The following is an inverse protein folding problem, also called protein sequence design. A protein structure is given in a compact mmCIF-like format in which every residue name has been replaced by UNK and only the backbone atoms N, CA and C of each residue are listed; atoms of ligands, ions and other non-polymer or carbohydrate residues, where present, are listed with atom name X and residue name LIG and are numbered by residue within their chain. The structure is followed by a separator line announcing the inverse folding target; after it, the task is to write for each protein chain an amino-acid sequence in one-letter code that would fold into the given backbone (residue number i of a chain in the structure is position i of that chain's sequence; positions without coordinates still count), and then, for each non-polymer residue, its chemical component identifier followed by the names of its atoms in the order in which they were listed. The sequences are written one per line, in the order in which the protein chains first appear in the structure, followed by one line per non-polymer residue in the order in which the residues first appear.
data_IF_511113797801
#
_entry.id   IF_511113797801
#
_cell.length_a   1.000
_cell.length_b   1.000
_cell.length_c   1.000
_cell.angle_alpha   90.00
_cell.angle_beta   90.00
_cell.angle_gamma   90.00
#
_symmetry.space_group_name_H-M   'P 1'
#
loop_
_entity.id
_entity.type
_entity.pdbx_description
1 polymer ?
#
# COMPACT_ATOMS: atom_id res chain seq x y z
N UNK A 1 8.54 5.40 -3.89
CA UNK A 1 7.82 5.25 -2.64
C UNK A 1 7.62 6.96 -1.97
N UNK A 2 5.78 7.37 -2.42
CA UNK A 2 5.46 9.02 -1.74
C UNK A 2 6.16 9.53 -0.31
N UNK A 3 6.78 11.00 -0.62
CA UNK A 3 7.38 11.39 0.17
C UNK A 3 6.22 12.62 0.35
N UNK A 4 5.96 12.99 1.63
CA UNK A 4 5.44 13.68 2.25
C UNK A 4 5.92 15.35 2.81
N UNK A 5 5.74 16.65 2.62
CA UNK A 5 6.14 17.85 3.60
C UNK A 5 5.19 17.30 5.01
N UNK A 6 5.72 17.85 5.53
CA UNK A 6 5.21 18.07 7.24
C UNK A 6 6.08 19.43 7.56
N UNK A 7 5.03 20.20 8.13
CA UNK A 7 5.30 21.65 9.02
C UNK A 7 4.82 21.36 10.17
N UNK A 8 5.86 21.48 11.47
CA UNK A 8 5.88 22.03 12.56
C UNK A 8 7.08 22.70 13.20
N UNK A 9 6.02 23.85 13.77
CA UNK A 9 6.93 24.96 14.42
C UNK A 9 7.69 25.84 13.70
N UNK A 10 7.08 25.58 12.61
CA UNK A 10 8.21 26.71 11.45
C UNK A 10 8.74 26.41 10.73
N UNK A 11 9.55 25.00 10.70
CA UNK A 11 10.45 23.86 9.77
C UNK A 11 9.30 22.86 8.72
N UNK A 12 9.60 23.03 7.76
CA UNK A 12 9.17 22.37 6.93
C UNK A 12 10.05 20.80 6.72
N UNK A 13 9.68 19.70 6.45
CA UNK A 13 10.72 18.53 6.50
C UNK A 13 9.86 17.59 5.44
N UNK A 14 10.81 16.64 5.10
CA UNK A 14 10.46 15.55 4.35
C UNK A 14 10.39 14.35 4.97
N UNK A 15 8.94 13.53 5.04
CA UNK A 15 8.70 12.92 5.23
C UNK A 15 8.75 11.35 4.47
N UNK A 16 8.43 10.39 4.66
CA UNK A 16 8.40 9.25 3.92
C UNK A 16 7.54 8.48 4.16
N UNK A 17 6.63 8.78 3.12
CA UNK A 17 5.02 7.78 3.56
C UNK A 17 5.49 6.47 4.69
N UNK A 18 5.99 5.33 4.41
CA UNK A 18 6.31 4.20 5.37
C UNK A 18 6.41 4.73 6.50
N UNK A 19 7.25 5.89 6.85
CA UNK A 19 7.29 6.53 8.32
C UNK A 19 6.16 6.93 8.59
N UNK A 20 5.39 8.34 7.56
CA UNK A 20 4.30 8.82 8.09
C UNK A 20 3.19 7.74 8.47
N UNK A 21 3.12 6.51 7.83
CA UNK A 21 2.18 5.35 8.33
C UNK A 21 2.30 4.44 9.53
N UNK A 22 4.06 4.53 9.44
CA UNK A 22 4.41 3.62 10.81
C UNK A 22 3.99 4.37 11.55
N UNK A 23 4.29 6.08 11.91
CA UNK A 23 4.46 7.02 12.94
C UNK A 23 3.02 7.23 13.35
N UNK A 24 2.07 6.97 12.34
CA UNK A 24 0.07 7.44 12.62
C UNK A 24 -0.49 5.88 12.88
N UNK A 25 0.36 4.41 12.85
CA UNK A 25 -0.38 3.19 12.90
C UNK A 25 -0.39 2.69 11.88
N UNK A 26 -0.17 1.60 11.35
CA UNK A 26 -0.34 1.19 10.56
C UNK A 26 -1.73 0.34 10.29
N UNK A 27 -2.73 0.39 11.34
CA UNK A 27 -4.21 -0.02 10.73
C UNK A 27 -4.98 1.37 11.04
N UNK A 28 -4.63 2.68 11.50
CA UNK A 28 -5.41 3.78 11.38
C UNK A 28 -5.04 4.03 10.06
N UNK A 29 -3.81 4.38 9.16
CA UNK A 29 -3.44 4.84 8.28
C UNK A 29 -3.04 3.31 7.18
N UNK A 30 -4.40 3.04 6.40
CA UNK A 30 -4.20 1.41 5.89
C UNK A 30 -3.15 1.59 4.72
N UNK A 31 -2.76 2.41 3.90
CA UNK A 31 -2.10 2.85 3.01
C UNK A 31 -1.35 4.22 3.09
N UNK A 32 -0.43 4.09 2.25
CA UNK A 32 0.23 5.91 1.48
C UNK A 32 -0.72 6.33 0.03
N UNK A 33 -1.63 5.69 -0.08
CA UNK A 33 -2.01 5.72 -1.42
C UNK A 33 -3.32 6.86 -0.89
N UNK A 34 -2.83 8.27 -0.70
CA UNK A 34 -3.66 9.54 0.02
C UNK A 34 -3.83 9.92 -1.23
N UNK A 35 -5.25 10.09 -1.71
CA UNK A 35 -6.04 11.47 -2.87
C UNK A 35 -6.52 12.55 -1.83
N UNK A 36 -6.95 12.66 -0.94
CA UNK A 36 -7.10 14.04 0.22
C UNK A 36 -7.01 13.68 1.44
N UNK A 37 -6.61 15.10 2.07
CA UNK A 37 -6.46 14.97 3.33
C UNK A 37 -7.60 16.54 3.80
N UNK A 38 -8.17 16.08 4.94
CA UNK A 38 -9.27 17.08 5.52
C UNK A 38 -8.87 17.21 7.15
N UNK A 39 -8.86 18.76 7.33
CA UNK A 39 -8.53 19.02 8.78
C UNK A 39 -10.10 19.62 9.26
N UNK A 40 -10.26 18.39 10.14
CA UNK A 40 -11.65 17.99 11.14
C UNK A 40 -11.59 19.53 12.52
N UNK A 41 -12.56 19.50 13.17
CA UNK A 41 -12.46 20.36 14.36
C UNK A 41 -12.05 19.48 15.39
N UNK A 42 -11.88 17.87 14.92
CA UNK A 42 -11.25 17.11 15.92
C UNK A 42 -10.32 15.99 15.39
N UNK A 43 -9.47 16.12 15.10
CA UNK A 43 -8.31 14.93 14.18
C UNK A 43 -8.55 15.28 12.65
N UNK A 44 -8.14 14.67 11.80
CA UNK A 44 -7.37 14.47 10.29
C UNK A 44 -7.88 13.71 9.80
N UNK A 45 -8.67 13.50 8.80
CA UNK A 45 -9.00 12.76 7.63
C UNK A 45 -8.06 12.63 6.40
N UNK A 46 -7.78 10.88 6.06
CA UNK A 46 -7.08 10.94 5.16
C UNK A 46 -7.71 10.26 4.36
N UNK A 47 -7.92 10.93 3.05
CA UNK A 47 -9.52 9.84 2.07
C UNK A 47 -8.15 9.44 1.33
N UNK A 48 -8.54 7.96 0.91
CA UNK A 48 -7.45 7.66 0.46
C UNK A 48 -7.97 6.05 -0.03
N UNK A 49 -7.31 4.70 -0.35
CA UNK A 49 -7.91 3.59 -0.66
C UNK A 49 -6.54 2.38 -0.72
N UNK A 50 -7.11 1.20 -0.92
CA UNK A 50 -6.01 0.35 -0.61
C UNK A 50 -5.56 -0.39 0.86
N UNK A 51 -4.74 -1.16 1.21
CA UNK A 51 -4.37 -1.90 2.44
C UNK A 51 -3.25 -2.31 2.54
N UNK A 52 -2.07 -2.05 2.93
CA UNK A 52 -0.77 -2.22 2.84
C UNK A 52 0.00 -1.83 2.00
N UNK A 53 1.27 -1.68 1.66
CA UNK A 53 2.27 -1.03 1.31
C UNK A 53 2.60 -1.01 -0.79
N UNK A 54 1.74 -2.41 -1.06
CA UNK A 54 1.06 -1.93 -2.53
C UNK A 54 1.89 -2.27 -3.67
N UNK A 55 2.83 -3.34 -3.04
CA UNK A 55 4.06 -3.73 -3.98
C UNK A 55 3.89 -5.09 -4.15
N UNK A 56 3.78 -5.97 -5.31
CA UNK A 56 3.72 -7.57 -5.43
C UNK A 56 2.12 -7.77 -5.55
N UNK A 57 2.02 -9.01 -4.77
CA UNK A 57 0.91 -9.34 -4.75
C UNK A 57 -0.43 -9.01 -3.95
N UNK A 58 -1.51 -8.14 -4.86
CA UNK A 58 -2.12 -7.61 -4.12
C UNK A 58 -3.63 -8.91 -3.89
N UNK A 59 -3.09 -9.18 -2.66
CA UNK A 59 -4.03 -10.52 -2.04
C UNK A 59 -5.94 -10.73 -2.80
N UNK A 60 -6.50 -9.25 -2.32
CA UNK A 60 -7.74 -9.34 -2.90
C UNK A 60 -7.76 -9.83 -4.13
N UNK A 61 -7.23 -9.07 -5.14
CA UNK A 61 -7.09 -9.04 -6.83
C UNK A 61 -6.46 -10.36 -7.14
N UNK A 62 -5.63 -11.12 -6.49
CA UNK A 62 -5.58 -12.28 -6.53
C UNK A 62 -6.81 -13.40 -6.46
N UNK A 63 -7.66 -13.60 -5.01
CA UNK A 63 -8.54 -13.63 -4.92
C UNK A 63 -9.64 -13.71 -6.17
N UNK A 64 -9.96 -12.39 -6.49
CA UNK A 64 -10.67 -11.92 -7.69
C UNK A 64 -10.34 -12.79 -8.59
N UNK A 65 -9.18 -13.04 -9.26
CA UNK A 65 -8.76 -13.55 -10.38
C UNK A 65 -8.44 -15.05 -10.47
N UNK A 66 -9.03 -15.71 -8.91
CA UNK A 66 -8.83 -17.03 -8.86
C UNK A 66 -10.54 -17.36 -8.77
N UNK A 67 -10.90 -16.60 -8.16
CA UNK A 67 -12.78 -16.52 -8.51
C UNK A 67 -13.31 -16.65 -10.05
N UNK A 68 -12.88 -16.09 -11.18
CA UNK A 68 -12.54 -16.03 -12.26
C UNK A 68 -12.35 -17.04 -13.39
N UNK A 69 -11.36 -18.18 -12.33
CA UNK A 69 -10.73 -19.56 -12.89
C UNK A 69 -9.61 -19.28 -13.35
N UNK A 70 -8.75 -17.69 -13.24
CA UNK A 70 -7.28 -17.86 -13.14
C UNK A 70 -6.58 -19.18 -12.35
N UNK A 71 -5.83 -19.85 -13.01
CA UNK A 71 -4.67 -20.46 -12.06
C UNK A 71 -3.92 -19.84 -11.52
N UNK A 72 -3.37 -20.54 -10.64
CA UNK A 72 -2.12 -19.43 -9.50
C UNK A 72 -0.94 -19.32 -10.46
N UNK A 73 -0.45 -20.21 -11.55
CA UNK A 73 0.19 -19.62 -12.36
C UNK A 73 0.07 -18.37 -13.04
N UNK A 74 -0.90 -18.43 -13.60
CA UNK A 74 -1.08 -16.97 -14.03
C UNK A 74 -1.35 -15.67 -13.32
N UNK A 75 -1.75 -16.36 -12.07
CA UNK A 75 -2.06 -15.02 -11.13
C UNK A 75 -0.71 -14.25 -10.53
N UNK A 76 0.00 -15.30 -10.55
CA UNK A 76 1.71 -14.79 -10.54
C UNK A 76 2.36 -14.44 -11.88
N UNK A 77 2.15 -14.58 -12.35
CA UNK A 77 2.62 -14.22 -13.62
C UNK A 77 1.99 -13.02 -14.07
N UNK A 78 0.91 -12.53 -13.37
CA UNK A 78 0.23 -10.90 -13.27
C UNK A 78 1.10 -10.09 -12.95
N UNK A 79 1.30 -10.45 -11.20
CA UNK A 79 2.19 -9.55 -10.14
C UNK A 79 3.63 -9.81 -10.64
N UNK A 80 4.00 -11.16 -10.72
CA UNK A 80 5.64 -10.80 -10.67
C UNK A 80 6.03 -10.58 -12.43
N UNK A 81 5.34 -9.75 -12.87
CA UNK A 81 6.02 -10.35 -14.77
C UNK A 81 7.62 -10.86 -14.65
N UNK A 82 8.07 -11.85 -15.60
CA UNK A 82 9.55 -12.52 -16.15
C UNK A 82 9.68 -13.66 -14.88
N UNK A 83 9.14 -13.27 -13.60
CA UNK A 83 9.21 -14.48 -13.22
C UNK A 83 8.92 -15.93 -13.45
N UNK A 84 9.63 -16.80 -13.04
CA UNK A 84 9.88 -18.44 -13.64
C UNK A 84 9.05 -19.57 -12.06
N UNK A 85 7.99 -19.99 -12.16
CA UNK A 85 8.09 -21.54 -10.93
C UNK A 85 8.87 -22.21 -11.43
N UNK A 86 9.39 -22.54 -9.97
CA UNK A 86 10.28 -23.34 -10.00
C UNK A 86 10.44 -24.33 -8.66
N UNK A 87 10.32 -25.69 -8.91
CA UNK A 87 10.30 -26.10 -7.60
C UNK A 87 11.57 -26.08 -6.60
N UNK A 88 11.62 -25.84 -5.38
CA UNK A 88 12.58 -25.63 -4.79
C UNK A 88 13.17 -27.23 -3.74
N UNK A 89 14.39 -27.79 -4.41
CA UNK A 89 14.54 -28.93 -3.89
C UNK A 89 14.91 -28.60 -1.97
N UNK A 90 14.34 -29.09 -1.24
CA UNK A 90 14.82 -28.92 0.24
C UNK A 90 15.77 -29.55 1.05
#
# INVERSE_FOLDING_TARGET
MRTFLARAGGETVKVKGSTLRGSLGSGELKSVRIRSVRILRKGVEFVGGGSGHGVGLCQWGARRQAEKGRSYSRILGFYFPGSELSEVDE
#
